data_IF_388884788618
#
_entry.id   IF_388884788618
#
_cell.length_a   1.000
_cell.length_b   1.000
_cell.length_c   1.000
_cell.angle_alpha   90.00
_cell.angle_beta   90.00
_cell.angle_gamma   90.00
#
_symmetry.space_group_name_H-M   'P 1'
#
loop_
_entity.id
_entity.type
_entity.pdbx_description
1 polymer ?
#
# COMPACT_ATOMS: atom_id res chain seq x y z
N UNK A 1 1.82 2.91 -2.22
CA UNK A 1 3.06 3.54 -1.79
C UNK A 1 4.07 4.63 -1.23
N UNK A 2 3.49 5.91 -1.93
CA UNK A 2 3.89 6.81 -1.34
C UNK A 2 3.27 7.62 -0.59
N UNK A 3 1.74 7.01 -0.09
CA UNK A 3 1.08 7.97 0.54
C UNK A 3 0.59 7.36 2.41
N UNK A 4 0.89 6.56 2.47
CA UNK A 4 1.16 5.41 3.66
C UNK A 4 1.89 5.73 4.66
N UNK A 5 3.01 6.44 3.95
CA UNK A 5 4.10 6.53 4.92
C UNK A 5 4.20 7.84 5.53
N UNK A 6 3.50 8.93 5.34
CA UNK A 6 3.18 10.31 5.56
C UNK A 6 2.69 10.43 7.15
N UNK A 7 2.08 9.05 7.57
CA UNK A 7 0.91 8.84 8.78
C UNK A 7 1.95 8.67 9.92
N UNK A 8 3.13 8.03 9.62
CA UNK A 8 4.06 7.42 10.91
C UNK A 8 5.35 7.96 11.26
N UNK A 9 5.22 9.75 11.25
CA UNK A 9 6.28 10.65 11.95
C UNK A 9 5.61 11.62 12.59
N UNK A 10 4.68 11.20 13.64
CA UNK A 10 3.99 11.85 14.79
C UNK A 10 4.73 11.89 16.44
N UNK A 11 5.45 13.42 15.99
CA UNK A 11 6.49 13.47 16.78
C UNK A 11 5.91 13.36 18.28
N UNK A 12 6.59 12.47 19.01
CA UNK A 12 7.12 12.00 20.13
C UNK A 12 7.52 13.56 21.39
N UNK A 13 6.58 13.95 22.34
CA UNK A 13 6.86 14.54 22.76
C UNK A 13 7.70 14.20 24.66
N UNK A 14 8.62 14.18 25.08
CA UNK A 14 9.21 13.63 25.94
C UNK A 14 8.77 14.67 27.54
N UNK A 15 8.34 13.61 28.36
CA UNK A 15 8.14 13.94 29.69
C UNK A 15 8.97 13.46 30.30
N UNK A 16 9.91 15.17 30.62
CA UNK A 16 11.36 14.73 31.32
C UNK A 16 10.93 14.18 32.91
N UNK A 17 11.14 12.64 33.07
CA UNK A 17 10.86 12.56 34.13
C UNK A 17 12.29 13.04 35.50
N UNK A 18 11.66 13.59 36.05
CA UNK A 18 12.28 14.22 37.52
C UNK A 18 12.72 12.51 38.01
N UNK A 19 13.75 12.11 38.15
CA UNK A 19 14.47 11.26 39.36
C UNK A 19 14.60 11.77 40.35
N UNK A 20 13.47 10.99 41.08
CA UNK A 20 13.58 11.15 42.95
C UNK A 20 14.21 9.71 42.85
N UNK A 21 15.19 10.08 43.69
CA UNK A 21 16.27 8.81 44.31
C UNK A 21 15.53 8.77 46.10
N UNK A 22 14.95 7.40 45.76
CA UNK A 22 14.82 6.37 47.18
C UNK A 22 13.44 5.95 46.98
N UNK A 23 13.44 4.71 46.69
CA UNK A 23 12.89 3.88 46.90
C UNK A 23 13.61 2.44 46.53
N UNK A 24 13.85 1.59 47.22
CA UNK A 24 13.62 -0.10 46.83
C UNK A 24 12.58 -0.76 46.54
N UNK A 25 11.84 -0.21 45.77
CA UNK A 25 10.59 -0.59 44.97
C UNK A 25 10.78 -2.16 44.46
N UNK A 26 10.77 -3.51 44.88
CA UNK A 26 10.12 -4.77 44.18
C UNK A 26 9.64 -4.31 42.68
N UNK A 27 10.35 -4.75 41.90
CA UNK A 27 9.65 -4.63 40.47
C UNK A 27 8.47 -5.02 40.34
N UNK A 28 7.17 -4.41 40.58
CA UNK A 28 5.84 -5.15 40.18
C UNK A 28 6.24 -6.05 39.08
N UNK A 29 6.49 -6.82 38.70
CA UNK A 29 6.07 -7.98 37.96
C UNK A 29 5.15 -7.76 37.00
N UNK A 30 4.98 -7.13 35.44
CA UNK A 30 4.20 -6.22 34.74
C UNK A 30 2.70 -7.57 34.91
N UNK A 31 1.96 -7.05 34.79
CA UNK A 31 0.38 -7.91 34.94
C UNK A 31 0.46 -8.42 33.31
N UNK A 32 -0.62 -9.44 32.91
CA UNK A 32 -0.82 -9.58 31.91
C UNK A 32 -2.70 -9.65 31.66
N UNK A 33 -2.91 -8.83 31.14
CA UNK A 33 -4.25 -8.41 30.56
C UNK A 33 -4.92 -9.13 29.54
N UNK A 34 -4.44 -9.66 28.87
CA UNK A 34 -4.63 -10.90 27.73
C UNK A 34 -4.10 -11.62 27.40
N UNK A 35 -4.30 -13.19 27.15
CA UNK A 35 -3.43 -13.86 26.59
C UNK A 35 -3.92 -14.58 25.64
N UNK A 36 -3.14 -14.59 24.00
CA UNK A 36 -3.67 -14.73 22.72
C UNK A 36 -2.90 -15.80 21.86
N UNK A 37 -3.52 -17.24 21.91
CA UNK A 37 -2.93 -18.31 21.83
C UNK A 37 -1.87 -18.33 22.79
N UNK A 38 0.18 -18.53 22.31
CA UNK A 38 0.44 -18.86 22.81
C UNK A 38 1.62 -17.21 23.47
N UNK A 39 0.72 -16.34 23.33
CA UNK A 39 1.40 -15.57 23.55
C UNK A 39 0.54 -14.51 24.43
N UNK A 40 0.83 -13.37 24.78
CA UNK A 40 0.09 -12.49 25.91
C UNK A 40 0.29 -10.71 25.54
N UNK A 41 -0.50 -9.98 26.10
CA UNK A 41 -0.41 -8.65 25.95
C UNK A 41 -0.55 -8.28 27.33
N UNK A 42 0.17 -7.49 27.71
CA UNK A 42 1.23 -6.82 29.04
C UNK A 42 0.37 -5.60 29.41
N UNK A 43 0.05 -5.31 30.69
CA UNK A 43 -0.39 -3.97 31.41
C UNK A 43 0.39 -2.82 30.79
N UNK A 44 1.96 -2.86 30.99
CA UNK A 44 2.66 -1.61 30.76
C UNK A 44 2.54 -1.43 28.95
N UNK A 45 1.94 -1.86 28.13
CA UNK A 45 1.70 -2.18 26.36
C UNK A 45 0.58 -1.41 26.26
N UNK A 46 -0.39 -1.84 27.15
CA UNK A 46 -1.75 -1.14 26.86
C UNK A 46 -1.86 0.52 27.27
N UNK A 47 -1.21 0.23 28.70
CA UNK A 47 -1.44 1.77 29.60
C UNK A 47 -0.17 2.70 28.42
N UNK A 48 0.78 2.10 28.04
CA UNK A 48 1.46 2.81 27.03
C UNK A 48 0.71 3.40 25.44
N UNK A 49 0.12 2.70 24.91
CA UNK A 49 -0.91 3.08 23.70
C UNK A 49 -1.71 3.85 24.68
N UNK A 50 -2.43 3.94 26.14
CA UNK A 50 -3.72 4.78 25.78
C UNK A 50 -2.84 5.93 26.34
N UNK A 51 -1.96 6.37 26.78
CA UNK A 51 -0.85 7.36 26.90
C UNK A 51 -0.74 8.32 25.62
N UNK A 52 -0.06 7.24 24.60
CA UNK A 52 0.41 7.98 23.32
C UNK A 52 -1.08 8.40 22.51
N UNK A 53 -2.24 7.54 22.72
CA UNK A 53 -3.70 8.25 22.09
C UNK A 53 -3.76 9.00 22.71
N UNK A 54 -4.27 9.43 24.13
CA UNK A 54 -4.06 10.25 25.28
C UNK A 54 -4.01 11.62 24.78
N UNK A 55 -2.56 11.29 24.33
CA UNK A 55 -1.55 13.09 23.88
C UNK A 55 -1.76 13.18 22.84
N UNK A 56 -1.52 12.60 22.05
CA UNK A 56 -2.24 12.75 20.39
C UNK A 56 -3.63 13.25 20.45
N UNK A 57 -4.68 12.46 20.80
CA UNK A 57 -6.06 13.42 20.92
C UNK A 57 -5.69 14.82 21.63
N UNK A 58 -5.48 15.04 22.99
CA UNK A 58 -5.14 16.63 23.70
C UNK A 58 -4.51 17.37 22.61
N UNK A 59 -2.88 17.45 21.85
CA UNK A 59 -2.75 17.61 20.55
C UNK A 59 -3.33 18.18 20.27
N UNK A 60 -4.21 17.41 19.09
CA UNK A 60 -5.15 17.50 17.86
C UNK A 60 -6.25 18.25 18.27
N UNK A 61 -6.38 18.36 19.30
CA UNK A 61 -7.52 18.91 20.36
C UNK A 61 -8.70 18.30 20.28
N UNK A 62 -8.77 17.13 19.93
CA UNK A 62 -10.38 15.72 19.74
C UNK A 62 -10.35 15.33 21.44
N UNK A 63 -11.98 15.22 21.07
CA UNK A 63 -12.58 14.70 22.62
C UNK A 63 -12.65 13.37 22.30
N UNK A 64 -11.72 12.84 23.25
CA UNK A 64 -11.85 10.92 23.37
C UNK A 64 -13.24 10.31 23.83
N UNK A 65 -13.94 9.60 23.52
CA UNK A 65 -14.57 8.60 24.46
C UNK A 65 -14.40 8.57 26.06
N UNK A 66 -15.28 7.85 26.60
CA UNK A 66 -14.49 7.20 28.32
C UNK A 66 -13.55 6.57 28.11
N UNK A 67 -12.63 6.55 29.33
CA UNK A 67 -11.78 5.97 29.64
C UNK A 67 -11.72 4.42 28.90
N UNK A 68 -13.02 3.99 29.99
CA UNK A 68 -13.13 2.75 29.64
C UNK A 68 -13.24 1.90 27.92
N UNK A 69 -13.88 2.76 26.89
CA UNK A 69 -14.00 2.82 25.85
C UNK A 69 -12.39 2.68 24.67
N UNK A 70 -11.60 3.22 25.44
CA UNK A 70 -10.43 3.66 24.83
C UNK A 70 -9.54 2.63 24.95
N UNK A 71 -9.49 1.99 26.59
CA UNK A 71 -9.50 0.83 26.90
C UNK A 71 -9.49 -0.61 26.34
N UNK A 72 -10.67 -0.60 26.20
CA UNK A 72 -11.43 -1.60 25.08
C UNK A 72 -10.42 -1.80 24.02
N UNK A 73 -10.74 -0.06 23.12
CA UNK A 73 -10.50 -0.41 21.79
C UNK A 73 -8.63 -0.79 21.61
N UNK A 74 -8.22 -0.26 22.56
CA UNK A 74 -6.23 -0.57 22.22
C UNK A 74 -6.57 -1.80 22.71
N UNK A 75 -6.85 -2.16 23.67
CA UNK A 75 -6.68 -3.83 24.19
C UNK A 75 -7.27 -4.82 23.11
N UNK A 76 -8.36 -4.27 22.21
CA UNK A 76 -8.72 -5.17 20.91
C UNK A 76 -7.38 -4.87 20.01
N UNK A 77 -6.85 -3.86 19.97
CA UNK A 77 -6.11 -3.21 18.87
C UNK A 77 -4.67 -4.17 19.35
N UNK A 78 -4.07 -4.59 20.28
CA UNK A 78 -3.07 -4.63 20.68
C UNK A 78 -3.08 -6.63 20.59
N UNK A 79 -4.45 -7.04 20.68
CA UNK A 79 -4.56 -8.43 20.49
C UNK A 79 -4.83 -8.92 19.54
N UNK A 80 -5.07 -8.06 18.56
CA UNK A 80 -4.82 -8.14 16.90
C UNK A 80 -3.50 -8.46 16.54
N UNK A 81 -2.70 -7.35 16.69
CA UNK A 81 -1.19 -7.22 16.47
C UNK A 81 -0.51 -8.13 16.86
N UNK A 82 -0.60 -9.08 18.39
CA UNK A 82 -0.34 -9.73 18.61
C UNK A 82 -0.59 -11.00 17.39
N UNK A 83 -1.78 -11.60 17.01
CA UNK A 83 -2.56 -12.54 16.18
C UNK A 83 -1.61 -12.26 15.28
N UNK A 84 -1.90 -11.30 14.51
CA UNK A 84 -0.95 -11.00 13.06
C UNK A 84 0.89 -11.51 13.56
N UNK A 85 1.27 -11.27 14.15
CA UNK A 85 2.60 -11.30 14.40
C UNK A 85 2.87 -12.86 14.74
N UNK A 86 2.38 -13.64 15.67
CA UNK A 86 1.96 -14.83 15.28
C UNK A 86 1.84 -15.60 13.96
N UNK A 87 0.75 -15.04 13.38
CA UNK A 87 0.13 -15.36 11.98
C UNK A 87 2.07 -15.60 10.68
N UNK A 88 2.57 -14.25 11.24
CA UNK A 88 3.87 -13.83 10.32
C UNK A 88 4.71 -14.56 10.76
N UNK A 89 5.12 -14.62 11.65
CA UNK A 89 6.12 -16.15 12.22
C UNK A 89 5.47 -16.98 11.79
N UNK A 90 4.29 -17.87 11.41
CA UNK A 90 3.86 -19.15 11.35
C UNK A 90 4.51 -19.23 10.05
N UNK A 91 4.42 -18.68 9.29
CA UNK A 91 4.29 -18.92 7.60
C UNK A 91 5.84 -18.07 7.26
N UNK A 92 6.65 -17.69 8.32
CA UNK A 92 8.14 -17.10 7.98
C UNK A 92 8.12 -16.01 7.30
N UNK A 93 7.65 -14.96 7.49
CA UNK A 93 7.57 -13.65 7.70
C UNK A 93 8.72 -12.89 8.33
N UNK A 94 9.67 -12.88 7.45
CA UNK A 94 10.80 -11.86 8.25
C UNK A 94 11.59 -10.68 7.25
N UNK A 95 11.88 -9.64 8.32
CA UNK A 95 12.13 -8.57 7.64
C UNK A 95 13.71 -8.56 8.09
N UNK A 96 14.82 -8.51 6.84
CA UNK A 96 15.99 -8.61 7.19
C UNK A 96 16.63 -7.01 7.64
N UNK A 97 17.56 -7.13 8.43
CA UNK A 97 18.34 -6.03 8.24
C UNK A 97 18.54 -4.78 7.74
N UNK A 98 18.77 -5.40 6.50
CA UNK A 98 18.75 -4.34 4.72
C UNK A 98 17.27 -3.86 4.58
N UNK A 99 16.81 -4.72 4.60
CA UNK A 99 15.22 -4.07 4.63
C UNK A 99 14.76 -3.00 5.10
N UNK A 100 14.95 -3.29 6.60
CA UNK A 100 14.93 -2.44 7.59
C UNK A 100 15.11 -0.78 7.62
N UNK A 101 16.82 -1.14 7.30
CA UNK A 101 17.69 0.32 6.93
C UNK A 101 17.50 0.64 5.76
N UNK A 102 16.83 -0.08 4.68
CA UNK A 102 16.05 0.59 3.49
C UNK A 102 15.14 1.57 3.91
N UNK A 103 13.80 0.93 4.61
CA UNK A 103 12.95 1.35 5.01
C UNK A 103 12.88 2.73 6.30
N UNK A 104 14.37 2.65 6.84
CA UNK A 104 14.82 3.94 7.71
C UNK A 104 15.75 4.80 6.62
N UNK A 105 16.57 4.74 6.06
CA UNK A 105 16.66 5.77 4.66
C UNK A 105 15.66 6.50 3.79
N UNK A 106 14.72 6.05 3.61
CA UNK A 106 13.66 6.30 3.19
C UNK A 106 13.15 6.98 4.16
N UNK A 107 12.95 7.42 5.50
CA UNK A 107 12.15 7.87 6.33
C UNK A 107 13.19 9.55 6.71
N UNK A 108 14.27 8.70 7.02
CA UNK A 108 15.06 10.12 6.87
C UNK A 108 15.17 10.77 5.70
N UNK A 109 15.02 10.76 4.31
CA UNK A 109 15.04 11.13 3.30
C UNK A 109 14.04 12.08 3.47
N UNK A 110 12.46 11.69 3.61
CA UNK A 110 11.25 12.15 3.81
C UNK A 110 11.35 13.41 4.97
N UNK A 111 12.26 13.24 6.00
CA UNK A 111 12.36 13.75 7.24
C UNK A 111 13.50 15.02 6.47
N UNK A 112 14.16 15.30 5.56
CA UNK A 112 15.00 15.47 5.45
C UNK A 112 16.47 15.57 5.87
N UNK A 113 16.61 14.53 6.80
CA UNK A 113 17.86 14.17 7.44
C UNK A 113 18.86 12.84 6.67
N UNK A 114 19.65 12.95 6.70
CA UNK A 114 20.60 11.29 6.42
C UNK A 114 20.26 10.22 7.47
N UNK A 115 20.66 9.00 7.22
CA UNK A 115 20.34 7.78 7.85
C UNK A 115 21.31 8.41 9.20
N UNK A 116 22.35 8.32 8.53
CA UNK A 116 23.47 8.65 10.28
C UNK A 116 22.61 9.58 11.51
N UNK A 117 22.23 10.57 10.76
CA UNK A 117 21.64 11.73 11.31
C UNK A 117 20.29 11.25 12.16
N UNK A 118 19.69 10.57 12.16
CA UNK A 118 18.33 10.20 11.99
C UNK A 118 18.27 9.76 13.42
N UNK A 119 19.37 9.06 14.13
CA UNK A 119 19.38 8.67 15.58
C UNK A 119 19.13 9.61 16.44
N UNK A 120 19.98 11.12 16.34
CA UNK A 120 19.99 12.20 17.08
C UNK A 120 18.91 13.24 16.67
N UNK A 121 18.29 12.89 15.57
CA UNK A 121 17.18 13.67 15.26
C UNK A 121 15.95 13.15 16.52
N UNK A 122 15.74 11.84 16.63
CA UNK A 122 14.72 10.96 17.20
C UNK A 122 15.10 10.96 18.73
N UNK A 123 16.69 11.07 18.83
CA UNK A 123 16.74 11.44 20.72
C UNK A 123 16.42 12.82 21.61
N UNK A 124 16.15 14.12 19.81
CA UNK A 124 16.35 15.09 20.55
C UNK A 124 14.83 15.16 20.49
N UNK A 125 13.63 14.74 20.03
CA UNK A 125 12.37 14.30 20.21
C UNK A 125 11.63 13.40 21.11
N UNK A 126 12.90 13.00 21.77
CA UNK A 126 12.35 12.12 23.13
C UNK A 126 12.11 10.62 22.41
N UNK A 127 12.34 9.73 21.19
CA UNK A 127 12.30 9.06 21.11
C UNK A 127 14.04 7.89 21.03
N UNK A 128 13.47 6.71 22.08
CA UNK A 128 14.83 5.55 21.68
C UNK A 128 14.54 4.98 20.42
N UNK A 129 16.20 5.21 19.44
CA UNK A 129 16.95 4.53 17.78
C UNK A 129 16.17 3.16 18.31
N UNK A 130 16.63 2.25 19.19
CA UNK A 130 16.40 0.75 19.29
C UNK A 130 14.67 0.81 19.32
N UNK A 131 13.91 1.41 20.19
CA UNK A 131 12.58 0.89 20.13
C UNK A 131 11.76 1.59 18.91
N UNK A 132 12.25 2.92 18.23
CA UNK A 132 11.98 3.00 16.36
C UNK A 132 12.04 1.90 16.09
N UNK A 133 13.16 1.13 16.01
CA UNK A 133 13.80 0.07 15.17
C UNK A 133 13.02 -1.07 15.08
N UNK A 134 12.68 -1.43 16.41
CA UNK A 134 11.87 -2.42 16.89
C UNK A 134 10.68 -2.55 16.15
N UNK A 135 9.82 -1.44 16.73
CA UNK A 135 8.23 -0.84 16.25
C UNK A 135 8.18 -0.91 14.49
N UNK A 136 9.20 -0.08 13.92
CA UNK A 136 9.13 -0.21 12.56
C UNK A 136 9.48 -1.17 11.98
N UNK A 137 10.40 -2.23 12.49
CA UNK A 137 10.33 -3.61 12.33
C UNK A 137 8.90 -4.69 12.39
N UNK A 138 8.15 -4.00 13.32
CA UNK A 138 7.26 -5.12 13.30
C UNK A 138 5.88 -4.64 12.23
N UNK A 139 5.91 -3.29 12.01
CA UNK A 139 4.77 -2.86 11.31
C UNK A 139 5.31 -3.43 9.94
N UNK A 140 6.53 -3.59 9.35
CA UNK A 140 7.33 -3.92 8.29
C UNK A 140 6.83 -5.28 7.83
N UNK A 141 6.68 -6.00 9.20
CA UNK A 141 6.05 -7.63 9.11
C UNK A 141 4.79 -7.53 9.33
N UNK A 142 3.77 -6.47 9.59
CA UNK A 142 2.55 -6.75 9.36
C UNK A 142 2.39 -6.16 8.15
N UNK A 143 2.94 -5.16 7.50
CA UNK A 143 2.75 -4.89 6.19
C UNK A 143 3.18 -5.82 4.97
N UNK A 144 4.10 -6.64 5.35
CA UNK A 144 4.18 -7.69 4.50
C UNK A 144 3.20 -9.07 4.84
N UNK A 145 3.49 -9.27 5.91
CA UNK A 145 2.38 -10.31 6.13
C UNK A 145 0.80 -9.86 5.54
N UNK A 146 0.32 -8.69 5.61
CA UNK A 146 -1.76 -8.30 4.52
C UNK A 146 -0.71 -8.15 3.16
N UNK A 147 0.44 -8.20 2.51
CA UNK A 147 0.54 -8.19 1.09
C UNK A 147 0.67 -9.31 0.72
N UNK A 148 1.14 -10.52 1.51
CA UNK A 148 0.59 -12.25 1.17
C UNK A 148 -0.81 -12.74 0.94
N UNK A 149 -1.45 -12.34 2.84
CA UNK A 149 -2.48 -13.30 3.26
C UNK A 149 -3.35 -12.66 2.54
N UNK A 150 -3.98 -10.74 2.01
CA UNK A 150 -5.37 -10.26 1.49
C UNK A 150 -4.60 -10.12 0.25
N UNK A 151 -3.57 -8.57 -0.25
CA UNK A 151 -3.50 -7.94 -1.13
C UNK A 151 -3.20 -9.20 -2.21
N UNK A 152 -2.07 -9.74 -2.26
CA UNK A 152 -1.48 -10.74 -3.09
C UNK A 152 -2.74 -11.74 -3.56
N UNK A 153 -4.05 -11.68 -2.81
CA UNK A 153 -4.84 -12.78 -3.37
C UNK A 153 -6.41 -11.97 -3.92
N UNK A 154 -5.75 -10.52 -3.70
CA UNK A 154 -7.15 -9.83 -4.19
C UNK A 154 -6.93 -9.94 -6.06
N UNK A 155 -8.37 -10.39 -6.74
CA UNK A 155 -8.14 -10.40 -7.73
C UNK A 155 -9.51 -9.28 -8.28
N UNK A 156 -8.90 -8.66 -9.69
CA UNK A 156 -10.25 -7.93 -10.72
C UNK A 156 -10.90 -8.95 -11.45
N UNK A 157 -12.43 -8.70 -11.33
CA UNK A 157 -12.77 -10.36 -12.08
C UNK A 157 -12.93 -9.53 -13.75
N UNK A 158 -13.37 -10.59 -14.32
CA UNK A 158 -13.62 -10.00 -15.93
C UNK A 158 -15.15 -9.04 -15.75
N UNK A 159 -15.95 -9.48 -14.71
CA UNK A 159 -17.00 -8.78 -14.62
C UNK A 159 -17.23 -7.08 -14.18
N UNK A 160 -15.68 -7.31 -13.14
CA UNK A 160 -15.73 -5.96 -12.34
C UNK A 160 -15.02 -5.31 -13.19
N UNK A 161 -13.80 -5.81 -14.02
CA UNK A 161 -13.40 -5.10 -14.85
C UNK A 161 -14.01 -4.56 -16.25
N UNK A 162 -15.10 -5.11 -16.50
CA UNK A 162 -15.83 -4.37 -17.59
C UNK A 162 -16.97 -3.82 -17.18
N UNK A 163 -17.57 -3.81 -16.06
CA UNK A 163 -18.33 -3.15 -15.76
C UNK A 163 -17.88 -1.42 -14.78
N UNK A 164 -16.36 -1.71 -14.45
CA UNK A 164 -15.80 -0.74 -14.70
C UNK A 164 -15.07 0.07 -15.83
N UNK A 165 -14.96 -0.22 -16.77
CA UNK A 165 -15.07 0.26 -18.23
C UNK A 165 -15.97 0.71 -19.03
N UNK A 166 -16.96 0.19 -18.33
CA UNK A 166 -18.12 0.75 -18.72
C UNK A 166 -18.42 2.24 -18.29
N UNK A 167 -18.49 2.37 -17.06
CA UNK A 167 -18.65 3.74 -16.76
C UNK A 167 -17.33 4.41 -17.05
N UNK A 168 -16.14 4.24 -16.93
CA UNK A 168 -15.06 4.67 -17.66
C UNK A 168 -15.73 5.78 -19.18
N UNK A 169 -16.23 4.75 -19.95
CA UNK A 169 -16.59 5.17 -21.16
C UNK A 169 -17.96 6.46 -21.09
N UNK A 170 -18.62 5.97 -20.20
CA UNK A 170 -19.80 6.70 -20.27
C UNK A 170 -19.86 8.16 -19.51
N UNK A 171 -18.28 8.50 -18.74
CA UNK A 171 -18.67 9.44 -17.93
C UNK A 171 -17.48 10.21 -18.16
N UNK A 172 -17.25 11.45 -17.73
CA UNK A 172 -15.87 12.23 -17.89
C UNK A 172 -15.70 12.22 -16.03
N UNK A 173 -16.41 11.99 -15.63
CA UNK A 173 -16.11 11.26 -13.80
C UNK A 173 -15.00 10.94 -14.02
N UNK A 174 -14.22 9.83 -14.70
CA UNK A 174 -13.01 9.11 -13.93
C UNK A 174 -12.04 9.93 -13.62
N UNK A 175 -11.75 11.07 -15.22
CA UNK A 175 -10.27 12.03 -15.36
C UNK A 175 -10.75 13.29 -14.44
N UNK A 176 -11.51 13.06 -13.63
CA UNK A 176 -12.01 14.47 -12.35
C UNK A 176 -11.14 13.75 -10.90
N UNK A 177 -10.81 15.04 -10.31
CA UNK A 177 -10.13 14.39 -9.67
C UNK A 177 -11.28 14.95 -8.22
N UNK A 178 -11.64 14.71 -7.24
CA UNK A 178 -12.67 14.82 -6.24
C UNK A 178 -11.98 14.75 -4.86
N UNK A 179 -12.61 16.13 -4.34
CA UNK A 179 -12.15 16.38 -2.46
C UNK A 179 -12.80 15.65 -1.98
N UNK A 180 -13.38 14.29 -1.17
CA UNK A 180 -14.33 13.95 -0.68
C UNK A 180 -14.01 13.88 1.22
N UNK A 181 -15.28 13.37 1.08
CA UNK A 181 -15.65 12.91 2.76
C UNK A 181 -16.13 11.63 2.42
N UNK A 182 -15.95 10.76 3.85
CA UNK A 182 -16.95 9.70 3.85
C UNK A 182 -17.58 9.13 5.24
N UNK A 183 -18.45 8.50 5.20
CA UNK A 183 -19.03 7.83 6.76
C UNK A 183 -19.46 6.65 6.47
N UNK A 184 -18.88 5.84 7.12
CA UNK A 184 -19.28 4.34 6.74
C UNK A 184 -20.06 3.47 8.35
N UNK A 185 -21.02 2.94 8.59
CA UNK A 185 -21.52 2.29 9.03
C UNK A 185 -21.41 0.67 9.08
N UNK A 186 -20.59 0.31 9.66
CA UNK A 186 -20.18 -1.17 9.52
C UNK A 186 -21.33 -2.49 9.99
N UNK A 187 -22.01 -3.32 8.90
CA UNK A 187 -22.28 -4.44 9.34
C UNK A 187 -21.45 -5.19 9.51
N UNK A 188 -21.62 -6.21 10.31
CA UNK A 188 -21.09 -7.35 10.78
C UNK A 188 -21.08 -8.31 9.49
N UNK A 189 -20.04 -9.48 9.43
CA UNK A 189 -20.13 -10.69 8.51
C UNK A 189 -21.36 -11.26 8.86
N UNK A 190 -21.09 -11.86 9.82
CA UNK A 190 -22.60 -12.91 10.50
C UNK A 190 -23.42 -12.47 11.01
N UNK A 191 -24.31 -10.79 10.66
CA UNK A 191 -24.96 -9.93 10.74
C UNK A 191 -26.39 -10.84 10.55
N UNK A 192 -27.15 -10.64 11.59
CA UNK A 192 -28.41 -10.80 11.84
C UNK A 192 -29.57 -9.67 10.90
N UNK A 193 -30.51 -10.75 10.68
CA UNK A 193 -31.41 -9.19 9.40
C UNK A 193 -31.66 -8.05 9.92
N UNK A 194 -31.77 -8.07 11.58
CA UNK A 194 -32.08 -6.94 12.44
C UNK A 194 -30.97 -6.52 13.03
N UNK A 195 -29.86 -6.56 12.84
CA UNK A 195 -28.59 -6.04 12.91
C UNK A 195 -28.36 -5.72 11.74
N UNK A 196 -28.48 -6.06 10.56
CA UNK A 196 -28.69 -5.66 9.07
C UNK A 196 -29.49 -4.56 9.09
N UNK A 197 -30.89 -4.46 9.44
CA UNK A 197 -31.96 -3.13 9.23
C UNK A 197 -31.55 -1.95 10.31
N UNK A 198 -30.99 -1.91 11.52
CA UNK A 198 -30.21 -1.81 12.24
C UNK A 198 -29.43 -0.51 11.91
N UNK A 199 -28.13 -1.17 11.04
CA UNK A 199 -27.18 -0.22 10.66
C UNK A 199 -27.61 0.67 9.35
N UNK A 200 -28.48 -0.06 8.89
CA UNK A 200 -29.31 0.66 7.53
C UNK A 200 -30.14 1.71 8.05
N UNK A 201 -31.21 1.60 8.95
CA UNK A 201 -31.27 2.33 9.98
C UNK A 201 -30.80 4.04 10.10
N UNK A 202 -29.98 3.48 10.70
CA UNK A 202 -28.72 4.41 11.17
C UNK A 202 -27.81 5.33 10.26
N UNK A 203 -27.42 4.35 9.23
CA UNK A 203 -26.88 4.97 7.86
C UNK A 203 -28.53 6.23 7.26
N UNK A 204 -29.29 6.08 7.08
CA UNK A 204 -30.68 6.73 6.63
C UNK A 204 -30.87 8.07 7.71
N UNK A 205 -30.61 7.46 8.74
CA UNK A 205 -30.84 8.78 9.94
C UNK A 205 -29.60 10.12 10.08
N UNK A 206 -28.97 9.22 9.56
CA UNK A 206 -27.16 10.02 9.32
C UNK A 206 -27.71 10.90 7.96
N UNK A 207 -28.01 10.46 7.23
CA UNK A 207 -28.92 11.02 5.86
C UNK A 207 -29.32 12.26 6.42
N UNK A 208 -30.40 11.53 7.13
CA UNK A 208 -31.67 12.74 7.59
C UNK A 208 -31.23 13.96 8.13
N UNK A 209 -30.36 13.54 8.85
CA UNK A 209 -29.47 14.85 9.57
C UNK A 209 -28.70 15.60 9.00
N UNK A 210 -28.26 15.17 8.11
CA UNK A 210 -27.13 16.23 7.12
C UNK A 210 -27.83 16.51 6.07
N UNK A 211 -29.30 16.43 5.47
CA UNK A 211 -30.08 16.86 5.01
C UNK A 211 -30.94 18.11 5.32
N UNK A 212 -31.24 17.85 7.03
CA UNK A 212 -31.39 18.92 7.62
C UNK A 212 -30.27 19.85 8.33
N UNK A 213 -29.43 19.50 7.51
CA UNK A 213 -27.98 20.37 7.83
C UNK A 213 -27.02 20.38 8.59
N UNK A 214 -27.20 19.20 9.33
CA UNK A 214 -25.70 18.68 10.36
C UNK A 214 -24.80 18.78 9.53
N UNK A 215 -23.64 19.05 10.44
CA UNK A 215 -21.89 19.04 9.66
C UNK A 215 -21.45 17.47 9.43
N UNK A 216 -21.33 17.49 8.03
CA UNK A 216 -20.75 16.03 7.46
C UNK A 216 -19.88 16.12 8.42
N UNK A 217 -18.50 16.37 9.17
CA UNK A 217 -17.04 16.11 9.77
C UNK A 217 -18.01 15.71 10.96
N UNK A 218 -18.87 16.24 11.91
CA UNK A 218 -19.07 15.84 13.39
C UNK A 218 -19.98 14.75 13.05
N UNK A 219 -21.16 14.35 12.02
CA UNK A 219 -21.67 12.73 11.80
C UNK A 219 -20.87 11.90 11.43
N UNK A 220 -19.73 12.30 10.78
CA UNK A 220 -18.27 10.96 10.52
C UNK A 220 -17.60 11.05 11.77
N UNK A 221 -17.45 12.27 12.69
CA UNK A 221 -16.92 11.78 14.47
C UNK A 221 -17.96 10.80 14.65
N UNK A 222 -18.82 11.29 14.80
CA UNK A 222 -19.35 10.79 15.80
C UNK A 222 -19.87 8.94 15.52
N UNK A 223 -20.12 8.84 14.26
CA UNK A 223 -21.21 7.82 13.92
C UNK A 223 -20.08 7.10 12.84
N UNK A 224 -18.99 7.11 12.17
CA UNK A 224 -18.45 6.46 11.27
C UNK A 224 -17.44 5.56 11.74
N UNK A 225 -17.89 4.38 11.15
CA UNK A 225 -16.96 3.13 12.09
C UNK A 225 -15.06 3.17 10.97
N UNK A 226 -15.23 3.78 10.15
CA UNK A 226 -13.83 4.11 9.23
C UNK A 226 -12.55 4.71 9.60
N UNK A 227 -11.66 4.29 9.38
CA UNK A 227 -10.22 4.67 10.06
C UNK A 227 -10.10 6.27 9.95
N UNK A 228 -10.93 7.33 8.60
CA UNK A 228 -11.46 8.33 8.91
C UNK A 228 -12.06 9.20 9.33
N UNK A 229 -13.05 8.64 10.30
CA UNK A 229 -13.89 8.88 11.09
C UNK A 229 -13.31 10.09 11.43
N UNK A 230 -12.60 9.48 12.32
CA UNK A 230 -11.85 10.48 13.65
C UNK A 230 -11.56 12.23 13.44
N UNK A 231 -11.18 12.07 11.70
CA UNK A 231 -10.77 12.91 11.07
C UNK A 231 -11.99 13.91 10.41
N UNK A 232 -13.26 13.23 10.53
CA UNK A 232 -14.43 14.11 10.20
C UNK A 232 -14.85 13.05 8.82
N UNK A 233 -13.87 12.42 8.66
CA UNK A 233 -14.31 11.56 7.36
C UNK A 233 -13.57 11.60 6.28
N UNK A 234 -12.78 12.91 6.46
CA UNK A 234 -12.10 13.57 4.96
C UNK A 234 -11.01 12.61 4.33
N UNK A 235 -11.19 11.65 3.50
CA UNK A 235 -10.11 11.19 1.99
C UNK A 235 -9.01 12.21 1.64
N UNK A 236 -9.79 13.46 1.65
CA UNK A 236 -8.93 13.96 0.43
C UNK A 236 -8.79 13.84 -0.76
N UNK A 237 -8.20 15.00 -1.70
CA UNK A 237 -8.10 14.88 -2.90
C UNK A 237 -7.97 13.46 -3.45
N UNK A 238 -8.86 12.66 -4.56
CA UNK A 238 -8.49 11.12 -4.82
C UNK A 238 -9.05 11.49 -6.39
N UNK A 239 -8.19 11.07 -7.09
CA UNK A 239 -8.81 11.06 -8.96
C UNK A 239 -10.32 10.14 -9.01
N UNK A 240 -11.16 10.05 -9.50
CA UNK A 240 -11.93 9.53 -9.92
C UNK A 240 -11.75 7.77 -9.88
N UNK A 241 -10.72 7.60 -10.51
CA UNK A 241 -10.28 6.00 -10.66
C UNK A 241 -9.39 5.76 -9.38
N UNK A 242 -9.72 6.42 -8.34
CA UNK A 242 -8.70 5.58 -7.09
C UNK A 242 -10.27 5.49 -6.21
N UNK A 243 -11.26 5.97 -6.96
CA UNK A 243 -12.48 5.32 -5.75
C UNK A 243 -13.49 3.96 -6.20
N UNK A 244 -13.44 3.37 -5.14
CA UNK A 244 -14.19 2.21 -4.82
C UNK A 244 -15.41 2.31 -6.65
N UNK A 245 -16.02 1.60 -7.15
CA UNK A 245 -16.26 1.48 -8.32
C UNK A 245 -18.09 2.14 -7.75
N UNK A 246 -18.40 1.36 -6.74
CA UNK A 246 -19.91 1.78 -6.36
C UNK A 246 -19.53 3.32 -5.74
N UNK A 247 -18.57 3.89 -5.37
CA UNK A 247 -18.88 4.87 -5.34
C UNK A 247 -19.29 6.26 -6.62
N UNK A 248 -18.45 5.97 -8.05
CA UNK A 248 -18.71 6.67 -9.12
C UNK A 248 -19.76 6.79 -9.74
N UNK A 249 -21.04 5.35 -9.77
CA UNK A 249 -21.96 5.68 -9.90
C UNK A 249 -22.75 7.09 -8.97
N UNK A 250 -22.90 7.01 -7.35
CA UNK A 250 -22.98 8.33 -7.14
C UNK A 250 -22.71 9.58 -7.38
N UNK A 251 -21.01 9.47 -7.09
CA UNK A 251 -20.40 10.75 -7.43
C UNK A 251 -20.62 11.03 -8.70
N UNK A 252 -21.12 10.72 -9.62
CA UNK A 252 -21.18 11.04 -10.79
C UNK A 252 -22.45 12.44 -10.86
N UNK A 253 -22.89 12.12 -10.41
CA UNK A 253 -24.84 12.52 -10.14
C UNK A 253 -24.30 13.77 -8.85
N UNK A 254 -23.41 13.53 -8.41
CA UNK A 254 -23.54 15.16 -7.09
C UNK A 254 -22.48 16.16 -7.91
N UNK A 255 -23.28 16.97 -7.32
CA UNK A 255 -22.02 18.42 -7.39
C UNK A 255 -21.59 18.81 -6.11
N UNK A 256 -20.27 19.66 -6.12
CA UNK A 256 -19.46 19.95 -5.25
C UNK A 256 -20.78 20.42 -3.74
N UNK A 257 -20.25 20.31 -2.76
CA UNK A 257 -20.94 20.27 -1.09
C UNK A 257 -22.12 19.46 -0.98
N UNK A 258 -22.42 18.18 -2.50
CA UNK A 258 -23.54 17.37 -2.15
C UNK A 258 -23.07 16.24 -1.63
N UNK A 259 -23.88 15.67 -1.13
CA UNK A 259 -23.37 14.08 -0.54
C UNK A 259 -24.52 13.60 -0.57
N UNK A 260 -24.40 11.64 -1.31
CA UNK A 260 -25.08 10.53 -1.54
C UNK A 260 -25.72 10.46 -0.84
N UNK A 261 -26.86 9.78 -0.85
CA UNK A 261 -27.59 8.62 -0.10
C UNK A 261 -26.65 7.25 0.58
N UNK A 262 -27.36 6.62 1.70
CA UNK A 262 -26.93 5.40 2.41
C UNK A 262 -26.72 4.71 0.78
N UNK A 263 -24.98 3.88 0.59
CA UNK A 263 -24.82 3.23 -0.83
C UNK A 263 -24.57 1.79 -0.03
N UNK A 264 -25.08 0.72 -0.21
CA UNK A 264 -24.71 -0.53 0.49
C UNK A 264 -23.61 -1.18 -0.25
N UNK A 265 -22.58 -1.68 0.39
CA UNK A 265 -21.27 -2.69 0.37
C UNK A 265 -21.57 -3.94 0.97
N UNK A 266 -20.59 -4.47 1.12
CA UNK A 266 -20.61 -6.12 1.66
C UNK A 266 -19.51 -5.58 3.66
N UNK A 267 -19.01 -4.57 3.55
CA UNK A 267 -18.49 -3.86 4.76
C UNK A 267 -19.90 -3.09 5.50
N UNK A 268 -20.94 -2.49 4.92
CA UNK A 268 -22.02 -1.83 5.55
C UNK A 268 -22.67 -1.13 4.58
N UNK A 269 -22.96 0.00 5.13
CA UNK A 269 -23.27 1.29 4.41
C UNK A 269 -22.60 3.19 4.63
N UNK A 270 -22.08 2.78 3.17
CA UNK A 270 -21.64 4.56 2.82
C UNK A 270 -22.48 5.53 2.66
N UNK A 271 -21.76 7.08 2.94
CA UNK A 271 -22.38 8.06 3.11
C UNK A 271 -21.12 9.11 2.51
N UNK A 272 -21.26 9.20 1.02
CA UNK A 272 -19.98 10.11 0.51
C UNK A 272 -20.56 11.75 0.26
N UNK A 273 -20.04 12.46 0.29
CA UNK A 273 -19.66 14.03 0.48
C UNK A 273 -18.53 14.56 -1.07
N UNK A 274 -18.99 14.85 -1.71
CA UNK A 274 -18.09 15.83 -2.50
C UNK A 274 -17.64 17.22 -2.10
N UNK A 275 -16.80 17.40 -1.50
CA UNK A 275 -16.42 18.68 -0.97
C UNK A 275 -15.58 19.80 -2.31
N UNK A 276 -14.89 19.54 -2.99
CA UNK A 276 -14.95 20.04 -4.05
C UNK A 276 -14.43 18.81 -5.35
N UNK A 277 -13.85 19.66 -6.76
CA UNK A 277 -14.04 18.70 -7.75
C UNK A 277 -13.19 19.13 -8.91
N UNK A 278 -11.99 18.29 -9.57
CA UNK A 278 -11.60 19.42 -10.41
C UNK A 278 -11.78 18.33 -12.25
N UNK A 279 -12.17 19.17 -13.18
CA UNK A 279 -11.79 18.16 -14.43
C UNK A 279 -10.77 18.27 -15.24
N UNK A 280 -10.09 17.04 -15.72
CA UNK A 280 -8.88 17.36 -16.75
C UNK A 280 -9.02 15.94 -17.38
N UNK A 281 -8.69 15.95 -18.75
CA UNK A 281 -8.59 15.04 -19.73
C UNK A 281 -7.72 15.26 -20.70
N UNK A 282 -6.51 14.28 -20.70
CA UNK A 282 -5.57 13.99 -21.30
C UNK A 282 -5.47 12.71 -21.59
N UNK A 283 -4.76 12.75 -23.08
CA UNK A 283 -4.38 10.93 -24.12
C UNK A 283 -3.24 10.84 -23.01
N UNK A 284 -3.01 9.48 -23.27
CA UNK A 284 -1.90 8.84 -22.56
C UNK A 284 -1.25 8.46 -24.10
N UNK A 285 -0.47 9.08 -24.26
CA UNK A 285 0.81 8.54 -25.12
C UNK A 285 1.91 8.21 -24.66
N UNK A 286 2.69 7.29 -24.95
CA UNK A 286 4.08 6.60 -24.49
C UNK A 286 4.92 6.65 -25.77
N UNK A 287 6.14 6.53 -25.35
CA UNK A 287 7.34 5.99 -26.59
C UNK A 287 7.53 4.57 -25.85
N UNK A 288 7.09 3.68 -26.94
CA UNK A 288 7.38 2.21 -26.91
C UNK A 288 8.68 2.15 -27.97
N UNK A 289 9.34 0.79 -27.44
CA UNK A 289 10.46 0.82 -28.24
C UNK A 289 10.56 -0.75 -28.31
N UNK A 290 11.13 -1.51 -29.54
CA UNK A 290 10.84 -2.86 -30.27
C UNK A 290 12.53 -3.24 -30.01
N UNK A 291 12.33 -3.95 -29.07
CA UNK A 291 14.07 -4.74 -28.38
C UNK A 291 14.19 -5.88 -28.78
N UNK A 292 15.48 -6.37 -29.12
CA UNK A 292 15.82 -7.86 -29.08
C UNK A 292 17.12 -7.72 -28.26
N UNK A 293 17.28 -9.11 -27.42
CA UNK A 293 18.28 -9.28 -26.77
C UNK A 293 19.15 -10.48 -26.50
N UNK A 294 20.71 -10.82 -26.26
CA UNK A 294 20.72 -11.82 -26.24
C UNK A 294 21.39 -12.15 -24.26
N UNK A 295 21.05 -12.80 -23.35
CA UNK A 295 21.11 -12.75 -21.99
C UNK A 295 22.28 -14.14 -22.07
N UNK A 296 23.67 -13.97 -21.13
CA UNK A 296 23.89 -14.89 -20.61
C UNK A 296 24.49 -14.48 -19.35
N UNK A 297 24.07 -15.90 -18.88
CA UNK A 297 24.49 -15.96 -16.93
C UNK A 297 25.55 -16.60 -16.68
N UNK A 298 25.97 -15.65 -15.70
CA UNK A 298 27.34 -16.27 -14.91
C UNK A 298 27.10 -17.33 -13.97
N UNK A 299 27.92 -18.36 -14.13
CA UNK A 299 27.44 -19.79 -13.39
C UNK A 299 28.86 -20.08 -12.59
N UNK A 300 28.60 -21.65 -12.50
CA UNK A 300 30.36 -22.22 -11.38
C UNK A 300 31.02 -22.48 -12.73
N UNK A 301 30.69 -22.45 -14.00
CA UNK A 301 31.37 -22.70 -15.36
C UNK A 301 31.86 -21.68 -16.18
N UNK A 302 30.97 -20.43 -16.33
CA UNK A 302 31.20 -19.23 -17.02
C UNK A 302 31.18 -18.40 -16.26
N UNK A 303 31.99 -17.55 -15.35
CA UNK A 303 32.46 -16.37 -14.85
C UNK A 303 31.95 -15.11 -14.80
N UNK A 304 32.11 -14.12 -14.97
CA UNK A 304 31.74 -13.48 -15.48
C UNK A 304 32.30 -12.22 -16.30
N UNK A 305 33.87 -12.48 -16.65
CA UNK A 305 34.52 -12.47 -17.51
C UNK A 305 34.05 -12.97 -18.99
N UNK A 306 34.20 -13.94 -18.75
CA UNK A 306 33.79 -15.63 -19.79
C UNK A 306 32.44 -15.05 -20.31
N UNK A 307 31.36 -15.15 -19.54
CA UNK A 307 29.86 -14.50 -20.39
C UNK A 307 30.48 -12.64 -21.05
N UNK A 308 30.59 -12.12 -20.46
CA UNK A 308 31.43 -10.88 -21.28
C UNK A 308 31.92 -11.22 -22.54
N UNK A 309 33.07 -12.12 -22.71
CA UNK A 309 33.95 -12.19 -23.69
C UNK A 309 32.69 -12.61 -24.90
N UNK A 310 32.17 -14.00 -24.50
CA UNK A 310 31.49 -14.54 -25.27
C UNK A 310 29.97 -13.57 -25.81
N UNK A 311 29.80 -12.17 -25.53
CA UNK A 311 28.97 -11.90 -25.73
C UNK A 311 29.42 -10.57 -26.81
N UNK A 312 30.41 -10.26 -26.49
CA UNK A 312 31.48 -9.30 -27.24
C UNK A 312 31.77 -10.51 -28.40
N UNK A 313 32.11 -11.53 -28.59
CA UNK A 313 32.29 -12.43 -29.58
C UNK A 313 31.16 -12.16 -30.84
N UNK A 314 30.06 -12.61 -29.59
CA UNK A 314 28.45 -12.73 -30.64
C UNK A 314 28.49 -11.65 -30.97
N UNK A 315 28.52 -10.89 -30.53
CA UNK A 315 28.26 -8.67 -31.61
C UNK A 315 29.28 -8.66 -32.13
N UNK A 316 30.33 -9.36 -32.46
CA UNK A 316 31.57 -9.44 -33.46
C UNK A 316 30.33 -10.01 -34.47
N UNK A 317 30.11 -11.32 -34.20
CA UNK A 317 29.79 -12.05 -35.17
C UNK A 317 28.06 -11.53 -36.29
N UNK A 318 27.51 -10.74 -35.29
CA UNK A 318 26.36 -9.97 -35.78
C UNK A 318 26.76 -8.96 -36.74
N UNK A 319 28.04 -8.10 -36.14
CA UNK A 319 28.33 -6.54 -37.23
C UNK A 319 29.30 -7.60 -37.84
N UNK A 320 29.61 -8.71 -38.40
CA UNK A 320 30.23 -9.30 -39.76
C UNK A 320 29.16 -9.62 -40.53
N UNK A 321 28.18 -9.35 -40.22
CA UNK A 321 26.90 -9.65 -41.01
C UNK A 321 26.35 -11.31 -40.61
N UNK A 322 26.23 -11.65 -39.46
CA UNK A 322 25.18 -12.87 -39.19
C UNK A 322 24.06 -12.36 -38.52
N UNK A 323 22.74 -12.63 -38.78
CA UNK A 323 21.67 -12.51 -38.18
C UNK A 323 21.40 -12.98 -37.15
N UNK A 324 20.88 -11.37 -35.71
CA UNK A 324 20.81 -10.89 -34.88
C UNK A 324 20.30 -12.49 -33.92
N UNK A 325 19.76 -13.04 -34.58
CA UNK A 325 18.10 -14.07 -34.29
C UNK A 325 18.75 -15.26 -34.25
N UNK A 326 19.46 -15.60 -34.97
CA UNK A 326 20.15 -16.72 -35.19
C UNK A 326 21.11 -17.38 -34.14
N UNK A 327 22.07 -15.96 -33.55
CA UNK A 327 23.32 -16.24 -32.90
C UNK A 327 22.70 -16.00 -31.13
N UNK A 328 21.20 -15.17 -31.72
CA UNK A 328 20.11 -15.52 -29.81
C UNK A 328 20.00 -16.91 -29.40
N UNK A 329 19.68 -17.57 -30.81
CA UNK A 329 18.79 -18.94 -30.59
C UNK A 329 20.08 -19.57 -29.88
N UNK A 330 20.97 -19.61 -30.66
CA UNK A 330 22.48 -20.39 -30.25
C UNK A 330 22.81 -19.98 -28.50
N UNK A 331 23.02 -19.36 -28.69
CA UNK A 331 23.50 -18.63 -27.14
C UNK A 331 22.80 -17.31 -26.19
N UNK A 332 21.70 -17.38 -26.51
CA UNK A 332 20.79 -16.13 -25.32
C UNK A 332 20.24 -17.81 -24.36
N UNK A 333 20.11 -16.97 -22.85
CA UNK A 333 19.97 -18.36 -21.82
C UNK A 333 18.86 -17.78 -21.52
N UNK A 334 18.13 -16.49 -21.65
CA UNK A 334 16.63 -16.04 -21.76
C UNK A 334 15.85 -16.84 -22.60
N UNK A 335 14.73 -17.62 -21.22
CA UNK A 335 13.87 -18.57 -21.95
C UNK A 335 12.64 -18.00 -22.73
N UNK A 336 12.14 -16.99 -22.29
CA UNK A 336 10.87 -15.73 -22.83
C UNK A 336 11.47 -15.07 -23.43
N UNK A 337 12.64 -15.11 -24.51
CA UNK A 337 12.56 -14.29 -26.11
C UNK A 337 13.96 -15.06 -27.00
N UNK A 338 14.69 -16.49 -26.53
CA UNK A 338 15.40 -17.32 -26.86
C UNK A 338 14.63 -17.92 -28.22
N UNK A 339 13.56 -18.42 -28.20
CA UNK A 339 12.46 -19.07 -29.39
C UNK A 339 12.72 -18.08 -30.29
N UNK A 340 11.98 -16.92 -29.88
CA UNK A 340 11.59 -15.48 -30.98
C UNK A 340 12.84 -14.58 -31.48
N UNK A 341 14.08 -15.26 -31.08
CA UNK A 341 15.52 -14.88 -31.62
C UNK A 341 16.03 -13.73 -31.02
N UNK A 342 15.64 -13.91 -29.76
CA UNK A 342 15.99 -12.72 -28.78
C UNK A 342 15.08 -11.57 -28.93
N UNK A 343 13.93 -11.36 -29.86
CA UNK A 343 13.05 -10.24 -29.11
C UNK A 343 12.13 -10.58 -28.29
N UNK A 344 11.81 -9.40 -27.56
CA UNK A 344 10.93 -8.82 -26.90
C UNK A 344 9.55 -8.24 -27.06
N UNK A 345 9.47 -8.37 -28.56
CA UNK A 345 8.21 -7.20 -29.15
C UNK A 345 8.33 -5.41 -28.83
N UNK A 346 7.18 -4.55 -28.51
CA UNK A 346 6.97 -3.44 -28.47
C UNK A 346 7.19 -3.57 -26.84
N UNK A 347 7.59 -2.64 -26.55
CA UNK A 347 7.79 -2.50 -25.42
C UNK A 347 7.80 -1.23 -24.14
N UNK A 348 7.11 -1.34 -22.99
CA UNK A 348 6.37 0.05 -22.66
C UNK A 348 7.72 0.75 -21.71
N UNK A 349 8.00 1.79 -21.89
CA UNK A 349 8.88 2.10 -20.30
C UNK A 349 8.82 1.67 -19.03
N UNK A 350 9.86 1.38 -18.67
CA UNK A 350 9.64 0.79 -16.94
C UNK A 350 9.40 -0.84 -17.04
N UNK A 351 9.16 -1.46 -17.88
CA UNK A 351 8.84 -3.02 -18.59
C UNK A 351 10.58 -3.47 -18.01
N UNK A 352 11.38 -2.54 -18.44
CA UNK A 352 13.34 -3.26 -17.94
C UNK A 352 13.73 -2.91 -16.56
N UNK A 353 14.49 -4.05 -16.12
CA UNK A 353 15.21 -3.30 -15.02
C UNK A 353 16.24 -1.91 -15.47
N UNK A 354 16.63 -1.21 -14.52
CA UNK A 354 16.98 -0.09 -14.42
C UNK A 354 18.68 0.17 -16.12
N UNK A 355 19.39 -0.70 -15.27
CA UNK A 355 20.12 -1.11 -16.28
C UNK A 355 20.55 -0.78 -17.57
N UNK A 356 19.23 -2.48 -18.12
CA UNK A 356 19.14 -2.57 -19.41
C UNK A 356 18.09 -1.24 -19.66
N UNK A 357 17.05 -0.74 -19.14
CA UNK A 357 16.78 0.54 -19.82
C UNK A 357 17.36 1.74 -19.95
N UNK A 358 18.25 1.62 -19.62
CA UNK A 358 19.65 2.84 -19.50
C UNK A 358 20.55 2.94 -20.67
N UNK A 359 20.48 1.37 -20.91
CA UNK A 359 21.12 1.34 -22.42
C UNK A 359 20.36 1.11 -23.53
N UNK A 360 18.88 0.56 -23.79
CA UNK A 360 17.71 0.78 -24.85
C UNK A 360 17.72 2.40 -24.78
N UNK A 361 17.50 3.26 -23.85
CA UNK A 361 17.27 4.24 -24.32
C UNK A 361 18.00 5.60 -24.81
N UNK A 362 19.63 4.79 -24.52
CA UNK A 362 20.56 5.60 -25.17
C UNK A 362 21.65 5.15 -26.30
N UNK A 363 20.90 4.13 -26.58
CA UNK A 363 22.00 3.51 -27.98
C UNK A 363 20.61 4.13 -29.57
N UNK A 364 21.32 4.08 -30.37
CA UNK A 364 20.87 4.35 -31.49
C UNK A 364 20.38 2.95 -32.24
N UNK A 365 18.88 3.09 -32.75
CA UNK A 365 18.06 2.17 -33.57
C UNK A 365 18.63 1.92 -34.06
N UNK A 366 19.04 0.31 -34.34
CA UNK A 366 20.05 -0.76 -35.47
C UNK A 366 20.94 -0.92 -34.77
N UNK A 367 21.57 -0.63 -33.88
CA UNK A 367 23.05 -0.21 -33.51
C UNK A 367 22.52 -1.25 -32.05
N UNK A 368 23.62 -2.19 -32.14
CA UNK A 368 24.60 -3.26 -30.87
C UNK A 368 25.12 -2.66 -29.72
N UNK A 369 24.58 -2.71 -29.15
CA UNK A 369 25.41 -2.61 -27.44
C UNK A 369 26.47 -3.64 -26.96
N UNK A 370 27.51 -2.31 -26.51
CA UNK A 370 28.33 -3.11 -25.79
C UNK A 370 27.73 -3.77 -25.11
N UNK A 371 28.18 -5.06 -24.61
CA UNK A 371 27.73 -5.86 -23.25
C UNK A 371 27.75 -5.12 -22.02
N UNK A 372 26.58 -5.51 -21.52
CA UNK A 372 26.63 -4.73 -19.90
C UNK A 372 26.12 -5.36 -18.88
N UNK A 373 25.85 -5.46 -17.77
CA UNK A 373 25.50 -6.40 -16.80
C UNK A 373 24.31 -5.60 -16.18
N UNK A 374 23.12 -6.95 -15.46
CA UNK A 374 22.04 -6.27 -14.81
C UNK A 374 22.12 -7.35 -13.49
N UNK A 375 21.56 -7.33 -13.14
CA UNK A 375 20.61 -8.62 -11.92
C UNK A 375 20.79 -9.99 -12.73
N UNK A 376 20.52 -10.11 -13.85
CA UNK A 376 19.78 -11.22 -14.01
C UNK A 376 21.12 -11.78 -14.80
N UNK A 377 22.46 -11.32 -15.24
CA UNK A 377 23.33 -11.30 -16.28
C UNK A 377 24.06 -10.41 -16.88
N UNK A 378 24.51 -11.03 -17.66
CA UNK A 378 25.45 -10.08 -19.30
C UNK A 378 24.42 -10.29 -19.90
N UNK A 379 24.35 -8.80 -20.92
CA UNK A 379 23.57 -8.97 -22.21
C UNK A 379 24.00 -7.71 -22.84
N UNK A 380 23.61 -8.40 -24.58
CA UNK A 380 23.47 -7.60 -25.72
C UNK A 380 22.50 -6.95 -26.31
N UNK A 381 22.08 -5.95 -26.52
CA UNK A 381 20.81 -5.53 -27.14
C UNK A 381 21.02 -4.35 -28.48
N UNK A 382 19.74 -4.35 -29.06
CA UNK A 382 19.29 -3.75 -30.14
C UNK A 382 18.24 -3.36 -30.21
N UNK A 383 18.06 -2.05 -30.16
CA UNK A 383 16.44 -1.23 -30.19
C UNK A 383 15.96 -1.27 -32.14
N UNK A 384 14.93 -1.99 -32.81
CA UNK A 384 14.61 -2.00 -33.93
C UNK A 384 13.93 -1.35 -34.36
N UNK A 385 13.03 -0.72 -33.20
CA UNK A 385 11.99 0.23 -33.81
C UNK A 385 11.78 0.90 -32.36
N UNK A 386 11.21 2.45 -32.44
CA UNK A 386 10.91 3.03 -32.08
C UNK A 386 9.60 3.63 -32.06
N UNK A 387 8.47 3.89 -31.68
CA UNK A 387 7.02 4.45 -31.98
C UNK A 387 6.27 5.22 -30.74
N UNK A 388 5.52 6.27 -31.01
CA UNK A 388 4.64 6.77 -29.96
C UNK A 388 3.22 6.00 -30.10
N UNK A 389 3.19 5.15 -28.85
CA UNK A 389 1.70 4.57 -28.66
C UNK A 389 0.73 4.96 -27.76
N UNK A 390 -0.95 5.35 -28.25
CA UNK A 390 -1.88 5.77 -27.50
C UNK A 390 -1.89 4.57 -26.54
N UNK A 391 -1.55 5.00 -25.12
CA UNK A 391 -1.56 3.85 -24.04
C UNK A 391 -2.69 4.07 -23.23
N UNK A 392 -3.74 4.49 -23.62
CA UNK A 392 -5.24 5.72 -23.11
C UNK A 392 -6.22 3.92 -22.69
N UNK A 393 -6.28 3.06 -23.39
CA UNK A 393 -7.04 2.32 -22.96
C UNK A 393 -6.68 1.42 -22.23
N UNK A 394 -5.11 0.89 -21.72
CA UNK A 394 -4.56 0.21 -21.66
C UNK A 394 -3.86 0.59 -19.95
N UNK A 395 -4.15 1.95 -19.55
CA UNK A 395 -4.10 3.01 -18.75
C UNK A 395 -5.44 2.84 -18.26
N UNK A 396 -6.43 2.94 -18.82
CA UNK A 396 -7.70 2.93 -18.31
C UNK A 396 -8.16 1.45 -17.80
N UNK A 397 -7.30 0.69 -18.42
CA UNK A 397 -7.79 -0.86 -17.70
C UNK A 397 -7.03 -1.43 -16.56
N UNK A 398 -5.20 -1.00 -16.25
CA UNK A 398 -4.37 -0.76 -15.32
C UNK A 398 -5.25 -0.38 -14.33
N UNK A 399 -5.80 0.86 -14.38
CA UNK A 399 -6.40 1.99 -13.33
C UNK A 399 -7.61 1.69 -12.96
N UNK A 400 -8.31 0.96 -13.44
CA UNK A 400 -9.69 0.24 -13.37
C UNK A 400 -9.31 -1.27 -12.23
N UNK A 401 -8.02 -1.84 -12.67
CA UNK A 401 -8.11 -2.98 -11.64
C UNK A 401 -6.80 -2.75 -10.79
N UNK A 402 -6.49 -1.70 -10.97
CA UNK A 402 -5.99 -0.74 -9.51
C UNK A 402 -7.39 -0.58 -8.36
N UNK A 403 -7.96 0.22 -9.01
CA UNK A 403 -9.25 0.88 -8.45
C UNK A 403 -9.86 -0.43 -7.79
N UNK A 404 -10.57 -1.55 -8.63
CA UNK A 404 -11.06 -2.98 -7.86
C UNK A 404 -10.02 -3.17 -7.01
N UNK A 405 -8.67 -3.56 -7.27
CA UNK A 405 -7.87 -3.87 -5.96
C UNK A 405 -8.04 -3.67 -5.04
N UNK A 406 -8.35 -1.85 -4.97
CA UNK A 406 -8.06 -0.95 -3.73
C UNK A 406 -9.01 -0.71 -2.89
N UNK A 407 -10.53 -0.72 -3.77
CA UNK A 407 -11.66 -1.37 -3.10
C UNK A 407 -11.40 -2.24 -1.95
N UNK A 408 -11.31 -3.68 -2.75
CA UNK A 408 -11.46 -4.85 -2.04
C UNK A 408 -10.42 -4.74 -0.53
N UNK A 409 -9.45 -3.86 -0.72
CA UNK A 409 -8.07 -3.91 0.30
C UNK A 409 -9.01 -3.78 1.87
N UNK A 410 -9.70 -2.82 1.78
CA UNK A 410 -10.23 -2.05 3.28
C UNK A 410 -11.15 -3.46 3.29
N UNK A 411 -11.86 -4.11 2.60
CA UNK A 411 -12.88 -5.12 3.12
C UNK A 411 -12.22 -6.13 3.19
N UNK A 412 -11.39 -6.66 2.33
CA UNK A 412 -10.40 -7.93 2.35
C UNK A 412 -9.90 -7.95 3.90
N UNK A 413 -9.51 -6.88 3.92
CA UNK A 413 -8.87 -6.76 5.26
C UNK A 413 -8.98 -7.03 6.85
N UNK A 414 -10.63 -6.29 6.67
CA UNK A 414 -11.63 -5.97 7.99
C UNK A 414 -11.99 -8.02 8.16
N UNK A 415 -12.48 -8.03 6.53
CA UNK A 415 -12.71 -9.27 6.96
C UNK A 415 -11.85 -10.68 7.61
N UNK A 416 -10.33 -10.31 6.64
CA UNK A 416 -9.13 -11.02 7.22
C UNK A 416 -9.09 -11.23 9.57
N UNK A 417 -8.64 -9.96 9.14
CA UNK A 417 -8.87 -9.59 10.50
C UNK A 417 -9.79 -10.06 11.59
N UNK A 418 -10.94 -10.19 11.10
CA UNK A 418 -12.03 -11.09 11.96
C UNK A 418 -11.67 -12.61 12.00
N UNK A 419 -11.40 -12.74 10.74
CA UNK A 419 -11.33 -14.40 10.82
C UNK A 419 -10.02 -14.68 11.52
N UNK A 420 -9.17 -14.04 11.56
CA UNK A 420 -8.08 -14.26 12.40
C UNK A 420 -8.01 -13.91 13.36
N UNK A 421 -9.15 -13.12 14.21
CA UNK A 421 -9.18 -13.11 15.55
C UNK A 421 -10.37 -13.85 16.20
N UNK A 422 -11.10 -14.88 14.83
CA UNK A 422 -12.26 -15.57 15.56
C UNK A 422 -11.72 -16.93 15.50
N UNK A 423 -10.67 -17.04 14.85
CA UNK A 423 -9.50 -18.56 15.12
C UNK A 423 -8.79 -18.74 16.28
N UNK A 424 -8.56 -17.40 16.59
CA UNK A 424 -7.81 -17.06 17.92
C UNK A 424 -8.25 -17.13 19.40
N UNK A 425 -7.17 -18.07 20.15
CA UNK A 425 -7.54 -18.53 21.53
C UNK A 425 -7.16 -16.79 22.20
N UNK A 426 -8.38 -16.29 23.03
CA UNK A 426 -8.35 -15.00 23.90
C UNK A 426 -8.52 -15.02 25.36
N UNK A 427 -7.96 -14.93 26.16
CA UNK A 427 -8.56 -15.10 27.31
C UNK A 427 -8.66 -13.48 28.00
N UNK A 428 -9.02 -12.75 28.16
CA UNK A 428 -8.90 -10.84 28.32
C UNK A 428 -9.19 -11.14 30.15
N UNK A 429 -8.23 -10.28 30.45
CA UNK A 429 -7.88 -10.17 32.14
C UNK A 429 -7.81 -9.08 32.98
N UNK A 430 -8.69 -7.46 32.11
CA UNK A 430 -8.59 -6.52 32.82
C UNK A 430 -9.51 -6.45 34.05
#
# INVERSE_FOLDING_TARGET
MKDIIKIMLVTFFSSSVIAQEGDRNLTSLDSIVAIVNEGVVLNSQLNTQIQIVTERAKKDGFALPSEEIVKEQILEQLILEEIQLQRADSIGVRVSDQMLNGAISLIAEQNKTSFERLPDQLKRDGIDYGDFRRDLRKQLILDQLRDIDVIGRINASDRELNQCLEVVENNIVNESQYNLSHILISVPEAATADEFDSSKNEAMEIYNQLESGASFSQMALEHSDSETGINGGELGWRKGNQLPTFFLGAIGELKKEDFSRPIQSVSGFHIIRVNDMRQNIEKSEIEQMEVRHILVIPNQIIDNETAKQKLTEAREQILSGEEFSEVAKLLSEDPGSVDEGGSMGWTNPGTFVEEFENVANNIKMGEISQPFQSRFGWHILEVTGKRTFDNTDELKKANCINQIRNSKIANETQLWLRRIRDEAFVDIRI
#
